data_IF_600214455185
#
_entry.id   IF_600214455185
#
_cell.length_a   1.000
_cell.length_b   1.000
_cell.length_c   1.000
_cell.angle_alpha   90.00
_cell.angle_beta   90.00
_cell.angle_gamma   90.00
#
_symmetry.space_group_name_H-M   'P 1'
#
loop_
_entity.id
_entity.type
_entity.pdbx_description
1 polymer ?
#
# COMPACT_ATOMS: atom_id res chain seq x y z
N UNK A 1 -5.04 -1.55 23.12
CA UNK A 1 -4.67 -0.52 22.09
C UNK A 1 -4.08 -0.15 22.16
N UNK A 2 -2.42 -0.10 21.32
CA UNK A 2 -1.27 0.52 21.04
C UNK A 2 -1.74 1.65 19.74
N UNK A 3 -1.23 2.88 19.77
CA UNK A 3 -1.15 3.60 18.57
C UNK A 3 0.23 4.31 18.30
N UNK A 4 0.53 4.57 17.16
CA UNK A 4 1.88 4.98 16.73
C UNK A 4 1.33 5.97 15.06
N UNK A 5 2.16 7.07 15.84
CA UNK A 5 1.40 7.83 14.73
C UNK A 5 2.41 8.56 13.62
N UNK A 6 2.18 8.64 12.43
CA UNK A 6 3.56 9.13 11.40
C UNK A 6 2.93 10.07 10.39
N UNK A 7 3.12 11.35 10.73
CA UNK A 7 2.53 12.48 9.91
C UNK A 7 3.44 12.86 8.65
N UNK A 8 2.71 13.06 8.25
CA UNK A 8 2.62 12.97 6.47
C UNK A 8 4.40 14.37 5.99
N UNK A 9 4.11 14.82 6.68
CA UNK A 9 5.33 16.40 6.94
C UNK A 9 7.14 15.55 7.41
N UNK A 10 6.55 14.49 8.39
CA UNK A 10 7.65 13.34 8.78
C UNK A 10 8.10 12.74 7.86
N UNK A 11 7.91 12.43 6.73
CA UNK A 11 8.09 11.36 6.14
C UNK A 11 9.78 11.56 5.25
N UNK A 12 10.30 10.60 5.03
CA UNK A 12 11.05 10.77 4.51
C UNK A 12 11.22 10.99 3.01
N UNK A 13 11.97 11.28 2.25
CA UNK A 13 12.24 11.78 0.71
C UNK A 13 13.04 11.45 -0.14
N UNK A 14 12.80 11.07 -1.07
CA UNK A 14 14.06 11.12 -2.42
C UNK A 14 13.32 11.28 -3.66
N UNK A 15 14.09 12.28 -3.88
CA UNK A 15 13.92 13.73 -4.97
C UNK A 15 15.02 13.52 -5.82
N UNK A 16 14.70 13.00 -7.16
CA UNK A 16 15.42 13.43 -8.25
C UNK A 16 14.63 14.14 -9.65
N UNK A 17 15.13 14.10 -10.64
CA UNK A 17 14.81 15.16 -12.03
C UNK A 17 13.10 14.17 -12.31
N UNK A 18 13.47 12.79 -12.17
CA UNK A 18 12.18 12.12 -12.50
C UNK A 18 10.88 11.55 -11.51
N UNK A 19 11.76 11.33 -10.15
CA UNK A 19 10.92 10.52 -9.12
C UNK A 19 10.62 11.80 -7.97
N UNK A 20 9.85 12.04 -7.49
CA UNK A 20 9.35 12.54 -5.94
C UNK A 20 8.92 11.04 -5.23
N UNK A 21 9.26 10.66 -3.97
CA UNK A 21 8.77 9.49 -3.50
C UNK A 21 9.06 10.04 -2.01
N UNK A 22 8.03 9.60 -1.35
CA UNK A 22 7.74 9.60 0.17
C UNK A 22 7.99 8.48 0.84
N UNK A 23 8.50 8.27 2.04
CA UNK A 23 8.75 7.17 2.72
C UNK A 23 8.24 7.23 3.91
N UNK A 24 7.16 6.60 4.46
CA UNK A 24 6.23 6.19 5.62
C UNK A 24 7.62 5.28 6.54
N UNK A 25 8.62 4.47 5.78
CA UNK A 25 9.42 3.73 6.59
C UNK A 25 11.06 3.88 6.21
N UNK A 26 12.29 3.73 6.78
CA UNK A 26 13.02 3.96 6.13
C UNK A 26 13.63 3.33 4.92
N UNK A 27 13.73 3.80 3.91
CA UNK A 27 14.24 3.44 2.35
C UNK A 27 14.82 4.46 1.64
N UNK A 28 15.81 3.67 0.86
CA UNK A 28 17.18 4.52 0.80
C UNK A 28 17.89 4.97 1.46
N UNK A 29 17.92 6.27 0.84
CA UNK A 29 19.14 7.12 2.04
C UNK A 29 18.44 7.27 2.92
N UNK A 30 17.03 7.46 3.27
CA UNK A 30 16.46 7.59 4.63
C UNK A 30 16.34 6.87 5.49
N UNK A 31 17.17 7.14 6.50
CA UNK A 31 17.18 6.02 7.81
C UNK A 31 16.82 6.92 9.21
N UNK A 32 15.59 6.24 9.67
CA UNK A 32 15.31 6.73 11.46
C UNK A 32 14.90 5.29 11.89
N UNK A 33 15.51 5.09 13.04
CA UNK A 33 15.80 3.85 13.48
C UNK A 33 14.04 3.17 14.58
N UNK A 34 13.19 4.12 14.27
CA UNK A 34 11.87 3.94 15.04
C UNK A 34 10.84 4.16 13.69
N UNK A 35 11.47 4.13 12.48
CA UNK A 35 10.53 3.82 11.05
C UNK A 35 11.17 2.66 10.48
N UNK A 36 11.20 1.20 10.80
CA UNK A 36 11.76 0.68 9.98
C UNK A 36 11.01 -0.32 9.40
N UNK A 37 9.71 -0.82 9.90
CA UNK A 37 8.64 -1.14 9.77
C UNK A 37 7.44 -1.27 10.72
N UNK A 38 6.40 -1.87 10.30
CA UNK A 38 5.84 -1.78 11.16
C UNK A 38 4.69 -3.25 11.42
N UNK A 39 5.12 -4.22 11.87
CA UNK A 39 4.96 -5.82 11.82
C UNK A 39 6.23 -6.28 10.45
N UNK A 40 4.66 -7.06 9.77
CA UNK A 40 5.28 -7.18 8.78
C UNK A 40 5.45 -6.11 7.64
N UNK A 41 5.01 -5.21 7.54
CA UNK A 41 4.85 -3.99 6.88
C UNK A 41 5.75 -3.69 6.91
N UNK A 42 7.02 -3.04 5.47
CA UNK A 42 8.58 -2.91 5.04
C UNK A 42 8.46 -1.78 4.55
N UNK A 43 7.95 -1.49 3.66
CA UNK A 43 7.89 -0.08 2.96
C UNK A 43 6.47 0.29 2.69
N UNK A 44 6.20 1.55 2.67
CA UNK A 44 4.69 2.11 2.43
C UNK A 44 5.93 3.71 1.41
N UNK A 45 5.56 3.37 0.04
CA UNK A 45 6.04 4.58 -0.52
C UNK A 45 5.08 5.41 -1.01
N UNK A 46 4.57 6.90 -1.63
CA UNK A 46 4.21 7.23 -2.29
C UNK A 46 5.06 8.16 -3.25
N UNK A 47 4.87 7.33 -4.21
CA UNK A 47 5.35 7.72 -5.61
C UNK A 47 4.81 8.65 -7.13
N UNK A 48 5.51 9.61 -6.83
CA UNK A 48 5.32 10.08 -8.23
C UNK A 48 6.42 10.43 -9.34
N UNK A 49 6.06 9.31 -10.43
CA UNK A 49 7.23 9.05 -11.67
C UNK A 49 6.96 10.50 -12.94
N UNK A 50 7.89 10.85 -13.40
CA UNK A 50 7.61 11.57 -14.45
C UNK A 50 7.32 10.69 -15.90
N UNK A 51 6.85 12.03 -16.81
CA UNK A 51 6.40 10.81 -18.20
C UNK A 51 7.13 9.92 -18.71
N UNK A 52 7.39 9.19 -18.97
CA UNK A 52 7.91 7.71 -19.60
C UNK A 52 9.28 7.82 -19.19
N UNK A 53 9.60 7.89 -17.77
CA UNK A 53 10.24 7.31 -16.61
C UNK A 53 9.89 6.96 -15.51
N UNK A 54 10.57 5.83 -15.02
CA UNK A 54 10.65 4.59 -14.22
C UNK A 54 11.67 3.88 -13.45
N UNK A 55 11.31 3.12 -12.35
CA UNK A 55 12.10 2.22 -11.85
C UNK A 55 12.67 1.42 -12.81
N UNK A 56 13.92 1.25 -13.82
CA UNK A 56 14.35 -0.06 -14.85
C UNK A 56 14.68 -1.36 -13.97
N UNK A 57 15.08 -2.20 -14.93
CA UNK A 57 14.90 -3.49 -14.92
C UNK A 57 15.93 -3.57 -13.18
N UNK A 58 15.00 -3.92 -12.29
CA UNK A 58 15.73 -4.45 -11.10
C UNK A 58 15.62 -5.56 -9.77
N UNK A 59 15.95 -6.69 -9.09
CA UNK A 59 16.07 -7.46 -8.52
C UNK A 59 15.38 -7.29 -7.34
N UNK A 60 14.37 -8.07 -7.23
CA UNK A 60 13.68 -8.38 -5.59
C UNK A 60 14.02 -10.29 -5.59
N UNK A 61 13.85 -10.45 -3.98
CA UNK A 61 13.89 -11.92 -3.36
C UNK A 61 13.15 -11.53 -2.24
N UNK A 62 12.48 -12.86 -2.07
CA UNK A 62 11.86 -12.86 -0.43
C UNK A 62 10.85 -11.39 -0.04
N UNK A 63 9.92 -11.21 -1.31
CA UNK A 63 9.48 -10.20 -0.57
C UNK A 63 8.03 -10.17 -1.58
N UNK A 64 7.08 -9.81 -0.85
CA UNK A 64 5.92 -9.47 -1.20
C UNK A 64 5.52 -7.84 -1.61
N UNK A 65 5.58 -7.81 -2.88
CA UNK A 65 5.27 -6.51 -3.11
C UNK A 65 3.66 -6.09 -3.41
N UNK A 66 3.21 -4.36 -3.35
CA UNK A 66 1.91 -4.26 -3.94
C UNK A 66 2.15 -3.40 -4.33
N UNK A 67 1.85 -2.87 -5.47
CA UNK A 67 1.58 -1.32 -6.47
C UNK A 67 -0.11 -1.27 -6.37
N UNK A 68 -0.29 0.39 -5.99
CA UNK A 68 -1.59 0.66 -6.06
C UNK A 68 -1.27 1.89 -6.38
N UNK A 69 -2.27 1.99 -8.43
CA UNK A 69 -2.11 3.24 -9.17
C UNK A 69 -3.16 4.12 -8.11
N UNK A 70 -2.72 5.69 -7.78
CA UNK A 70 -3.48 6.40 -7.15
C UNK A 70 -4.21 7.32 -8.67
N UNK A 71 -3.22 7.63 -9.71
CA UNK A 71 -3.48 8.20 -10.61
C UNK A 71 -1.98 8.25 -12.20
N UNK A 72 -3.08 8.05 -13.20
CA UNK A 72 -2.03 7.54 -14.73
C UNK A 72 -2.38 5.83 -14.68
N UNK A 73 -1.27 5.66 -15.33
CA UNK A 73 -0.52 4.17 -15.85
C UNK A 73 0.74 3.62 -15.35
N UNK A 74 0.87 3.17 -14.60
CA UNK A 74 2.10 1.92 -13.83
C UNK A 74 2.31 1.04 -14.98
N UNK A 75 3.22 0.75 -16.13
CA UNK A 75 3.67 -0.47 -16.85
C UNK A 75 4.43 -1.07 -16.75
N UNK A 76 4.27 -2.21 -16.16
CA UNK A 76 5.20 -3.28 -15.30
C UNK A 76 5.54 -4.15 -16.41
N UNK A 77 7.04 -4.94 -16.20
CA UNK A 77 7.73 -5.49 -16.76
C UNK A 77 8.44 -6.99 -16.45
N UNK A 78 8.32 -7.85 -16.52
CA UNK A 78 9.56 -8.90 -15.52
C UNK A 78 9.75 -9.87 -16.50
N UNK A 79 11.23 -10.62 -15.62
CA UNK A 79 11.94 -11.85 -16.08
C UNK A 79 10.66 -13.17 -16.29
N UNK A 80 9.98 -12.75 -15.72
CA UNK A 80 8.76 -14.10 -16.00
C UNK A 80 7.93 -14.16 -17.55
N UNK A 81 8.02 -12.89 -18.13
CA UNK A 81 7.60 -12.60 -19.33
C UNK A 81 6.28 -11.80 -19.04
N UNK A 82 5.36 -11.25 -17.59
CA UNK A 82 4.66 -10.44 -17.43
C UNK A 82 4.89 -9.35 -18.10
N UNK A 83 3.80 -8.51 -18.64
CA UNK A 83 4.02 -7.18 -19.05
C UNK A 83 2.44 -6.51 -19.37
N UNK A 84 2.43 -5.97 -18.35
CA UNK A 84 0.86 -5.25 -17.94
C UNK A 84 1.57 -3.81 -17.52
N UNK A 85 -0.05 -3.22 -18.15
CA UNK A 85 -0.22 -1.69 -17.29
C UNK A 85 -1.48 -1.67 -17.21
N UNK A 86 -1.35 -1.28 -15.43
CA UNK A 86 -2.32 -1.05 -14.51
C UNK A 86 -2.52 0.58 -14.09
N UNK A 87 -3.71 1.06 -14.06
CA UNK A 87 -4.12 2.43 -13.74
C UNK A 87 -4.84 2.47 -12.54
N UNK A 88 -6.07 3.57 -11.59
CA UNK A 88 -6.75 3.60 -11.13
C UNK A 88 -7.50 2.53 -10.87
N UNK A 89 -7.87 1.98 -9.53
CA UNK A 89 -8.91 0.90 -9.67
C UNK A 89 -8.24 -0.50 -9.96
N UNK A 90 -6.54 -0.46 -10.18
CA UNK A 90 -6.33 -1.98 -10.31
C UNK A 90 -5.57 -1.91 -9.22
N UNK A 91 -5.27 -2.76 -8.59
CA UNK A 91 -4.21 -3.54 -7.54
C UNK A 91 -3.08 -4.57 -8.48
N UNK A 92 -1.48 -4.60 -8.42
CA UNK A 92 -0.87 -5.00 -8.86
C UNK A 92 -0.03 -6.53 -7.39
N UNK A 93 0.03 -7.20 -7.63
CA UNK A 93 0.90 -8.24 -6.56
C UNK A 93 1.52 -9.02 -6.86
N UNK A 94 3.13 -8.98 -6.23
CA UNK A 94 3.96 -9.57 -6.83
C UNK A 94 4.84 -10.13 -5.36
N UNK A 95 4.69 -11.94 -6.02
CA UNK A 95 5.50 -12.32 -4.55
C UNK A 95 7.09 -12.59 -5.32
N UNK A 96 8.06 -12.47 -4.97
CA UNK A 96 9.38 -11.81 -5.51
C UNK A 96 10.17 -13.22 -5.53
N UNK A 97 9.72 -14.33 -4.04
CA UNK A 97 10.07 -15.44 -4.20
C UNK A 97 11.72 -16.04 -3.97
N UNK A 98 11.63 -16.62 -4.76
CA UNK A 98 13.72 -17.08 -4.60
C UNK A 98 14.43 -16.23 -5.80
N UNK A 99 13.29 -15.01 -6.51
CA UNK A 99 14.49 -13.87 -7.51
C UNK A 99 13.07 -13.87 -8.68
N UNK A 100 12.97 -12.46 -8.85
CA UNK A 100 12.36 -11.64 -9.62
C UNK A 100 13.24 -10.43 -10.43
N UNK A 101 13.39 -10.54 -11.95
CA UNK A 101 13.48 -8.97 -12.12
C UNK A 101 12.70 -8.12 -12.45
N UNK A 102 12.38 -7.04 -12.17
CA UNK A 102 10.71 -6.51 -12.83
C UNK A 102 11.18 -4.69 -13.36
N UNK A 103 11.08 -3.85 -13.89
CA UNK A 103 10.42 -2.65 -13.95
C UNK A 103 9.22 -1.96 -14.19
N UNK A 104 9.37 -0.93 -13.58
CA UNK A 104 8.22 -0.09 -13.28
C UNK A 104 8.22 1.07 -13.94
N UNK A 105 7.30 1.45 -14.96
CA UNK A 105 7.35 2.59 -15.83
C UNK A 105 6.54 3.31 -15.97
N UNK A 106 6.35 4.66 -15.94
CA UNK A 106 5.12 5.37 -16.15
C UNK A 106 4.74 4.99 -17.65
N UNK A 107 3.49 4.74 -18.06
CA UNK A 107 3.00 4.36 -19.21
C UNK A 107 2.97 5.61 -20.14
N UNK A 108 2.64 7.03 -19.33
CA UNK A 108 2.49 7.48 -20.54
C UNK A 108 3.51 8.69 -20.70
N UNK A 109 3.69 9.22 -22.23
CA UNK A 109 4.80 10.20 -22.06
C UNK A 109 4.46 11.40 -22.10
N UNK A 110 3.37 12.04 -21.36
CA UNK A 110 2.87 13.22 -21.33
C UNK A 110 2.11 13.68 -20.27
N UNK A 111 1.65 13.07 -19.07
CA UNK A 111 1.59 12.80 -17.26
C UNK A 111 1.98 12.15 -16.52
N UNK A 112 2.30 12.49 -15.67
CA UNK A 112 2.87 11.71 -14.49
C UNK A 112 2.09 10.43 -14.26
N UNK A 113 2.85 9.99 -13.38
CA UNK A 113 2.00 8.68 -12.50
C UNK A 113 2.16 8.53 -11.17
N UNK A 114 1.32 8.60 -10.37
CA UNK A 114 1.28 8.47 -8.94
C UNK A 114 1.25 7.74 -8.17
N UNK A 115 1.22 6.26 -7.61
CA UNK A 115 1.34 5.35 -7.06
C UNK A 115 1.82 4.97 -5.21
N UNK A 116 0.78 4.29 -4.52
CA UNK A 116 1.55 3.67 -3.57
C UNK A 116 2.75 2.25 -3.90
N UNK A 117 3.55 2.50 -3.55
CA UNK A 117 4.68 0.89 -3.15
C UNK A 117 4.71 0.34 -2.19
N UNK A 118 4.16 -0.54 -2.15
CA UNK A 118 4.18 -1.37 -0.68
C UNK A 118 4.76 -2.59 -0.28
N UNK A 119 5.51 -3.14 0.60
CA UNK A 119 6.19 -4.50 0.56
C UNK A 119 5.78 -4.73 1.75
N UNK A 120 5.72 -5.72 2.37
CA UNK A 120 5.66 -7.00 2.67
C UNK A 120 6.77 -7.84 2.98
N UNK A 121 6.69 -8.37 4.45
CA UNK A 121 7.79 -9.67 4.68
C UNK A 121 7.33 -10.62 4.36
N UNK A 122 7.80 -11.67 3.67
CA UNK A 122 7.21 -12.63 3.84
C UNK A 122 6.76 -13.80 4.70
N UNK A 123 6.06 -14.71 4.53
CA UNK A 123 6.21 -15.90 5.70
C UNK A 123 6.78 -17.14 5.22
N UNK A 124 7.13 -16.86 4.02
CA UNK A 124 7.77 -18.01 3.53
C UNK A 124 9.22 -17.86 3.30
N UNK A 125 9.92 -17.54 2.82
CA UNK A 125 11.66 -17.48 2.04
C UNK A 125 11.38 -18.27 0.89
N UNK A 126 11.86 -18.10 -0.37
CA UNK A 126 12.50 -19.03 -1.56
C UNK A 126 10.94 -19.77 -2.43
N UNK A 127 9.80 -19.47 -1.85
CA UNK A 127 8.70 -19.60 -2.38
C UNK A 127 8.60 -19.26 -4.00
N UNK A 128 7.89 -19.89 -4.95
CA UNK A 128 7.74 -19.62 -6.77
C UNK A 128 7.74 -18.44 -6.85
N UNK A 129 7.86 -17.77 -7.76
CA UNK A 129 7.99 -15.99 -8.08
C UNK A 129 6.04 -16.10 -8.22
N UNK A 130 5.88 -15.24 -7.99
CA UNK A 130 4.38 -14.74 -8.60
C UNK A 130 3.57 -13.24 -9.18
N UNK A 131 3.33 -13.32 -10.41
CA UNK A 131 2.51 -12.10 -10.41
C UNK A 131 1.00 -12.00 -10.47
N UNK A 132 0.82 -11.04 -9.97
CA UNK A 132 -1.19 -10.76 -10.45
C UNK A 132 -1.45 -9.92 -10.72
N UNK A 133 -2.41 -9.25 -11.44
CA UNK A 133 -3.03 -7.68 -11.06
C UNK A 133 -4.52 -7.92 -11.36
N UNK A 134 -5.12 -7.71 -10.36
CA UNK A 134 -6.73 -7.31 -10.83
C UNK A 134 -7.42 -5.95 -11.20
N UNK A 135 -8.60 -6.21 -11.46
CA UNK A 135 -9.80 -4.78 -11.34
C UNK A 135 -10.64 -5.22 -9.58
N UNK A 136 -10.37 -3.84 -8.91
CA UNK A 136 -11.12 -3.49 -7.56
C UNK A 136 -12.41 -2.69 -7.66
N UNK A 137 -12.54 -2.51 -9.02
CA UNK A 137 -13.43 -1.52 -8.99
C UNK A 137 -14.77 -1.54 -8.64
N UNK A 138 -15.08 -3.20 -8.72
CA UNK A 138 -16.29 -3.80 -8.40
C UNK A 138 -16.66 -3.99 -6.97
N UNK A 139 -15.46 -4.31 -6.46
CA UNK A 139 -15.47 -4.53 -4.64
C UNK A 139 -16.25 -3.15 -4.20
N UNK A 140 -15.56 -1.61 -4.62
CA UNK A 140 -15.46 -0.88 -3.80
C UNK A 140 -16.20 -0.37 -3.40
N UNK A 141 -17.36 0.02 -2.46
CA UNK A 141 -18.75 0.99 -2.20
C UNK A 141 -18.42 1.98 -1.31
N UNK A 142 -19.37 3.22 -1.72
CA UNK A 142 -19.32 4.08 -1.29
C UNK A 142 -19.81 3.96 0.05
N UNK A 143 -19.22 4.76 0.99
CA UNK A 143 -19.06 4.74 2.58
C UNK A 143 -18.97 3.31 3.42
N UNK A 144 -17.98 2.44 2.32
CA UNK A 144 -17.89 1.04 3.34
C UNK A 144 -16.13 0.84 3.07
N UNK A 145 -15.98 0.03 3.97
CA UNK A 145 -14.65 -0.65 3.82
C UNK A 145 -14.41 -2.03 2.89
N UNK A 146 -14.03 -1.79 1.42
CA UNK A 146 -14.02 -2.73 1.44
C UNK A 146 -12.78 -4.28 0.97
N UNK A 147 -12.64 -5.38 1.28
CA UNK A 147 -11.67 -6.25 1.19
C UNK A 147 -11.01 -5.92 -0.23
N UNK A 148 -9.70 -6.14 -0.44
CA UNK A 148 -9.49 -5.91 -1.52
C UNK A 148 -8.54 -6.71 -1.98
N UNK A 149 -7.65 -7.32 -0.76
CA UNK A 149 -6.66 -8.49 -1.05
C UNK A 149 -6.52 -9.59 0.59
N UNK A 150 -6.41 -10.47 0.44
CA UNK A 150 -6.53 -11.39 1.58
C UNK A 150 -5.83 -12.72 1.13
N UNK A 151 -4.91 -13.55 2.32
CA UNK A 151 -4.36 -14.34 2.24
C UNK A 151 -5.32 -15.97 1.62
N UNK A 152 -6.43 -16.33 2.44
CA UNK A 152 -7.24 -16.86 2.15
C UNK A 152 -7.97 -17.16 0.93
N UNK A 153 -7.52 -16.13 -0.03
CA UNK A 153 -8.58 -16.07 -1.45
C UNK A 153 -9.91 -15.89 -1.33
N UNK A 154 -10.36 -15.21 -0.38
CA UNK A 154 -11.54 -14.33 -0.72
C UNK A 154 -11.70 -13.39 -0.80
N UNK A 155 -10.81 -12.56 -1.79
CA UNK A 155 -10.27 -11.69 -2.90
C UNK A 155 -9.83 -12.34 -3.80
N UNK A 156 -9.94 -11.71 -5.22
CA UNK A 156 -9.25 -12.16 -6.45
C UNK A 156 -7.46 -11.80 -6.18
N UNK A 157 -6.96 -10.89 -5.85
CA UNK A 157 -5.66 -10.54 -5.41
C UNK A 157 -5.56 -11.30 -3.82
N UNK A 158 -4.27 -12.04 -3.73
CA UNK A 158 -3.79 -12.71 -2.56
C UNK A 158 -2.25 -12.52 -2.52
N UNK A 159 -1.86 -12.31 -1.30
CA UNK A 159 -0.38 -12.70 -0.67
C UNK A 159 -0.53 -13.60 -0.02
N UNK A 160 1.36 -14.44 0.30
CA UNK A 160 1.59 -15.47 0.88
C UNK A 160 1.48 -14.99 2.27
N UNK A 161 1.98 -13.68 2.17
CA UNK A 161 1.63 -13.54 4.16
C UNK A 161 0.36 -13.43 4.68
N UNK A 162 0.75 -13.61 5.64
CA UNK A 162 -0.55 -13.48 6.75
C UNK A 162 -1.41 -11.81 6.49
N UNK A 163 -1.95 -11.32 5.48
CA UNK A 163 -2.14 -10.24 5.28
C UNK A 163 -3.63 -9.42 4.67
N UNK A 164 -4.38 -8.59 5.10
CA UNK A 164 -5.43 -8.48 4.43
C UNK A 164 -5.59 -6.77 4.15
N UNK A 165 -5.53 -6.27 3.04
CA UNK A 165 -5.42 -5.00 2.48
C UNK A 165 -7.19 -4.48 2.37
N UNK A 166 -7.36 -3.55 2.96
CA UNK A 166 -8.92 -3.05 2.74
C UNK A 166 -8.78 -1.53 2.20
N UNK A 167 -9.63 -0.86 1.58
CA UNK A 167 -9.95 0.38 0.72
C UNK A 167 -10.93 0.93 1.34
N UNK A 168 -11.20 2.01 1.87
CA UNK A 168 -12.55 2.88 1.07
C UNK A 168 -12.65 4.40 0.64
N UNK A 169 -13.33 4.21 0.41
CA UNK A 169 -14.10 5.76 0.36
C UNK A 169 -15.40 6.48 0.39
N UNK A 170 -15.44 7.87 1.37
CA UNK A 170 -16.37 7.62 2.30
C UNK A 170 -16.76 9.26 2.27
N UNK A 171 -18.05 9.69 2.55
CA UNK A 171 -18.77 11.19 2.66
C UNK A 171 -17.75 11.89 3.74
N UNK A 172 -17.55 12.94 4.21
CA UNK A 172 -17.65 13.35 5.43
C UNK A 172 -18.84 13.14 5.98
N UNK A 173 -18.52 13.17 7.86
CA UNK A 173 -19.93 12.36 8.33
C UNK A 173 -19.92 10.76 8.63
N UNK A 174 -19.47 10.40 8.22
CA UNK A 174 -19.52 8.59 8.01
C UNK A 174 -18.87 8.33 9.15
N UNK A 175 -18.98 7.10 9.48
CA UNK A 175 -18.65 6.06 10.84
C UNK A 175 -18.13 4.89 9.54
N UNK A 176 -16.59 4.10 9.54
CA UNK A 176 -16.45 2.90 9.05
C UNK A 176 -16.09 2.71 10.18
N UNK A 177 -16.41 1.04 10.65
CA UNK A 177 -15.81 -0.07 11.36
C UNK A 177 -15.28 -1.15 10.78
N UNK A 178 -13.87 -1.28 11.25
CA UNK A 178 -13.01 -2.10 10.72
C UNK A 178 -12.77 -2.96 12.31
N UNK A 179 -12.68 -4.46 11.69
CA UNK A 179 -12.61 -5.52 12.44
C UNK A 179 -11.41 -6.25 12.15
N UNK A 180 -10.39 -6.59 12.93
CA UNK A 180 -9.35 -7.16 12.63
C UNK A 180 -9.83 -8.50 12.37
N UNK A 181 -8.82 -9.11 11.01
CA UNK A 181 -9.15 -10.22 10.41
C UNK A 181 -8.09 -11.59 10.93
N UNK A 182 -6.83 -10.92 11.34
CA UNK A 182 -5.92 -12.24 11.95
C UNK A 182 -5.75 -11.91 13.58
N UNK A 183 -5.06 -13.24 14.28
CA UNK A 183 -4.19 -13.11 15.28
C UNK A 183 -2.93 -12.52 15.21
N UNK A 184 -3.10 -11.79 16.39
CA UNK A 184 -1.37 -11.02 16.90
C UNK A 184 -1.11 -10.36 15.72
N UNK A 185 -2.29 -9.47 15.10
CA UNK A 185 -1.81 -8.63 13.69
C UNK A 185 -2.67 -6.90 14.19
N UNK A 186 -1.69 -6.56 13.63
CA UNK A 186 -1.56 -4.68 13.42
C UNK A 186 -2.47 -4.03 12.81
N UNK A 187 -2.99 -3.12 12.48
CA UNK A 187 -3.43 -1.97 11.22
C UNK A 187 -2.40 -1.13 10.84
N UNK A 188 -1.78 -0.71 10.09
CA UNK A 188 -1.21 0.38 9.29
C UNK A 188 -2.20 1.24 8.32
N UNK A 189 -3.24 2.03 8.88
CA UNK A 189 -4.15 2.85 8.53
C UNK A 189 -3.39 4.02 7.45
N UNK A 190 -3.33 4.02 6.10
CA UNK A 190 -2.59 5.31 5.38
C UNK A 190 -3.57 6.19 4.68
N UNK A 191 -3.80 7.61 4.94
CA UNK A 191 -5.07 8.39 4.64
C UNK A 191 -4.27 9.13 3.14
N UNK A 192 -4.55 8.61 2.18
CA UNK A 192 -4.75 8.77 0.66
C UNK A 192 -4.82 10.38 0.84
N UNK A 193 -6.31 10.43 0.86
CA UNK A 193 -7.04 11.77 0.98
C UNK A 193 -8.26 11.98 1.81
N UNK A 194 -8.65 13.25 2.21
CA UNK A 194 -9.54 13.51 3.23
C UNK A 194 -9.00 13.77 4.46
N UNK A 195 -9.45 14.24 5.78
CA UNK A 195 -9.74 14.28 7.23
C UNK A 195 -10.15 13.10 7.46
N UNK A 196 -9.83 11.88 8.68
CA UNK A 196 -10.19 11.59 9.39
C UNK A 196 -10.10 11.24 10.78
N UNK A 197 -11.07 10.75 11.79
CA UNK A 197 -10.70 10.65 13.47
C UNK A 197 -10.70 9.49 14.01
N UNK A 198 -9.65 8.80 14.56
CA UNK A 198 -10.00 7.44 15.25
C UNK A 198 -9.56 7.75 16.64
N UNK A 199 -10.36 7.29 17.30
CA UNK A 199 -10.54 7.69 19.11
C UNK A 199 -10.18 8.91 18.96
N UNK A 200 -9.03 9.52 19.66
CA UNK A 200 -8.85 11.17 19.84
C UNK A 200 -7.84 11.64 18.77
N UNK A 201 -7.37 10.79 18.00
CA UNK A 201 -6.36 11.25 17.12
C UNK A 201 -7.09 12.02 15.28
N UNK A 202 -6.52 12.79 15.01
CA UNK A 202 -7.10 13.02 13.79
C UNK A 202 -6.16 12.98 12.91
N UNK A 203 -5.80 12.14 11.52
CA UNK A 203 -5.31 12.18 10.52
C UNK A 203 -5.70 12.99 9.13
N UNK A 204 -4.49 13.44 9.08
CA UNK A 204 -4.98 14.52 7.36
C UNK A 204 -4.37 14.00 6.27
N UNK A 205 -4.27 14.48 5.18
CA UNK A 205 -3.96 14.02 4.01
C UNK A 205 -2.57 13.13 4.39
N UNK A 206 -2.41 11.94 3.45
CA UNK A 206 -0.93 11.30 3.94
C UNK A 206 -0.23 11.02 4.81
N UNK A 207 -1.10 11.09 6.12
CA UNK A 207 -0.48 11.25 7.27
C UNK A 207 -0.79 8.85 7.34
N UNK A 208 -0.07 8.42 8.68
CA UNK A 208 -0.13 7.40 8.86
C UNK A 208 -0.23 6.90 10.03
N UNK A 209 -1.10 5.97 10.37
CA UNK A 209 -1.43 5.32 11.61
C UNK A 209 -1.23 3.82 12.29
N UNK A 210 -0.21 3.61 12.80
CA UNK A 210 -0.40 2.16 13.25
C UNK A 210 -1.19 1.83 14.39
N UNK A 211 -2.15 0.51 14.20
CA UNK A 211 -2.80 0.31 15.71
C UNK A 211 -2.42 -1.50 15.55
N UNK A 212 -2.24 -1.38 17.30
CA UNK A 212 -2.40 -3.27 17.44
C UNK A 212 -3.35 -3.36 19.14
N UNK A 213 -3.18 -4.54 19.02
CA UNK A 213 -3.83 -4.97 20.63
C UNK A 213 -5.19 -4.38 20.68
N UNK A 214 -5.93 -4.69 19.77
CA UNK A 214 -7.29 -4.58 19.88
C UNK A 214 -7.86 -5.44 18.72
N UNK A 215 -9.72 -5.66 18.86
CA UNK A 215 -10.42 -6.64 17.97
C UNK A 215 -10.95 -5.62 16.98
N UNK A 216 -10.95 -4.08 17.01
CA UNK A 216 -11.86 -3.61 16.42
C UNK A 216 -11.67 -2.07 16.48
N UNK A 217 -11.72 -1.55 15.03
CA UNK A 217 -12.26 0.33 15.94
C UNK A 217 -12.67 0.76 14.58
N UNK A 218 -13.55 2.63 15.30
CA UNK A 218 -13.73 3.10 14.27
C UNK A 218 -13.11 4.41 13.66
N UNK A 219 -13.42 4.27 12.48
CA UNK A 219 -13.09 5.56 11.42
C UNK A 219 -14.09 6.75 11.07
N UNK A 220 -13.77 8.07 11.54
CA UNK A 220 -14.91 8.95 11.57
C UNK A 220 -14.49 9.86 10.72
N UNK A 221 -15.00 9.69 9.34
CA UNK A 221 -14.93 10.95 8.18
C UNK A 221 -15.00 12.45 8.81
N UNK A 222 -14.39 13.43 8.91
CA UNK A 222 -14.10 14.30 8.84
C UNK A 222 -14.64 15.58 7.73
N UNK A 223 -14.01 15.22 6.47
CA UNK A 223 -13.73 15.23 5.10
C UNK A 223 -14.01 13.79 4.52
N UNK A 224 -14.45 14.41 3.10
CA UNK A 224 -14.44 13.38 2.04
C UNK A 224 -13.23 12.36 1.63
N UNK A 225 -13.10 11.43 2.38
CA UNK A 225 -11.71 10.55 2.55
C UNK A 225 -11.35 9.48 1.81
N UNK A 226 -10.25 9.29 1.19
CA UNK A 226 -9.92 8.05 0.86
C UNK A 226 -8.51 7.04 1.39
N UNK A 227 -9.12 5.88 1.78
CA UNK A 227 -8.51 5.45 2.69
C UNK A 227 -8.05 3.71 2.88
N UNK A 228 -6.46 3.57 2.97
CA UNK A 228 -5.80 2.22 3.16
C UNK A 228 -5.62 1.61 4.27
N UNK A 229 -6.02 0.50 4.33
CA UNK A 229 -5.60 -0.12 5.56
C UNK A 229 -5.33 -1.33 5.42
N UNK A 230 -3.87 -1.31 6.26
CA UNK A 230 -2.90 -2.57 5.67
C UNK A 230 -2.87 -3.55 6.83
N UNK A 231 -3.74 -4.74 7.21
CA UNK A 231 -3.53 -5.92 8.43
C UNK A 231 -2.56 -6.55 8.04
N UNK A 232 -1.18 -6.21 8.68
CA UNK A 232 -0.37 -7.50 9.15
C UNK A 232 -0.02 -7.68 10.63
N UNK A 233 0.76 -9.22 9.99
CA UNK A 233 1.60 -10.17 11.52
C UNK A 233 2.55 -8.92 12.41
N UNK A 234 2.03 -8.85 13.45
CA UNK A 234 2.97 -8.00 14.37
C UNK A 234 4.25 -8.80 14.79
#
# INVERSE_FOLDING_TARGET
MKKVVHRSDTRGRSLYDWLDSHHSFSFDEYYNPERIHFGALRVLNDDRVAPGEGFQTHPHKNMEIVSIPLKGFLAHGDSKKNSRTITVGDIQVMSAGTGIYHSEMNGSKSKPVEFLQIWIMPKERNTHPLYQDYDIRGLLKKNELALILSPDGSTPAKLLQDTWFSMGEAEAGKTLEYKIHGTDTGVYIFLIEGEVKIDDIILTRRDGLGISETKSFEIETLKDSKILLIEVPM
#
